data_IF_800695794759
#
_entry.id   IF_800695794759
#
_cell.length_a   1.000
_cell.length_b   1.000
_cell.length_c   1.000
_cell.angle_alpha   90.00
_cell.angle_beta   90.00
_cell.angle_gamma   90.00
#
_symmetry.space_group_name_H-M   'P 1'
#
loop_
_entity.id
_entity.type
_entity.pdbx_description
1 polymer ?
#
# COMPACT_ATOMS: atom_id res chain seq x y z
N UNK A 1 15.65 9.88 -8.64
CA UNK A 1 16.54 9.22 -7.74
C UNK A 1 14.95 8.13 -7.68
N UNK A 2 15.42 6.80 -7.40
CA UNK A 2 14.01 5.90 -7.36
C UNK A 2 14.39 5.81 -6.14
N UNK A 3 13.42 5.77 -5.12
CA UNK A 3 14.04 6.15 -3.68
C UNK A 3 13.10 4.80 -3.58
N UNK A 4 13.94 3.53 -3.40
CA UNK A 4 13.65 2.15 -2.91
C UNK A 4 13.03 2.37 -1.03
N UNK A 5 12.30 2.04 -0.83
CA UNK A 5 11.79 1.39 0.82
C UNK A 5 11.55 0.10 0.83
N UNK A 6 12.17 -0.09 2.09
CA UNK A 6 12.05 -1.46 2.39
C UNK A 6 10.71 -1.46 3.33
N UNK A 7 9.66 -2.50 3.18
CA UNK A 7 8.74 -2.36 3.69
C UNK A 7 9.33 -3.92 4.98
N UNK A 8 8.23 -3.33 6.12
CA UNK A 8 8.33 -4.24 7.54
C UNK A 8 6.88 -4.04 7.74
N UNK A 9 6.93 -5.70 7.92
CA UNK A 9 5.27 -6.37 8.30
C UNK A 9 4.98 -5.67 9.77
N UNK A 10 5.88 -5.16 10.75
CA UNK A 10 5.32 -4.28 11.95
C UNK A 10 5.11 -3.14 11.92
N UNK A 11 5.44 -2.43 10.53
CA UNK A 11 5.19 -0.85 10.57
C UNK A 11 5.00 -0.45 9.29
N UNK A 12 4.07 -1.87 8.48
CA UNK A 12 3.31 -1.67 7.01
C UNK A 12 2.18 -0.69 7.01
N UNK A 13 1.40 -0.20 8.09
CA UNK A 13 0.18 0.60 8.14
C UNK A 13 0.77 2.15 8.17
N UNK A 14 2.21 2.49 8.78
CA UNK A 14 2.18 3.41 8.89
C UNK A 14 3.68 4.27 7.72
N UNK A 15 4.07 3.17 7.31
CA UNK A 15 5.37 2.53 5.79
C UNK A 15 4.22 3.17 4.52
N UNK A 16 3.05 2.37 4.31
CA UNK A 16 2.06 2.71 3.05
C UNK A 16 1.74 4.06 3.79
N UNK A 17 1.46 4.04 4.46
CA UNK A 17 0.74 5.52 4.56
C UNK A 17 1.56 6.97 4.39
N UNK A 18 3.22 6.87 4.35
CA UNK A 18 3.85 7.61 4.37
C UNK A 18 4.17 7.56 2.98
N UNK A 19 4.03 6.70 2.46
CA UNK A 19 4.34 6.34 0.54
C UNK A 19 3.20 7.25 0.41
N UNK A 20 1.80 7.08 0.15
CA UNK A 20 0.84 7.47 -0.15
C UNK A 20 1.24 9.08 -0.03
N UNK A 21 1.73 9.80 1.26
CA UNK A 21 1.77 10.82 1.37
C UNK A 21 3.12 11.80 0.50
N UNK A 22 3.84 11.18 0.51
CA UNK A 22 4.74 11.32 -0.98
C UNK A 22 4.12 11.89 -2.08
N UNK A 23 2.89 10.69 -3.00
CA UNK A 23 2.52 10.81 -3.89
C UNK A 23 1.71 11.94 -3.74
N UNK A 24 0.97 12.72 -2.82
CA UNK A 24 0.06 13.62 -2.63
C UNK A 24 -1.33 12.72 -2.07
N UNK A 25 -1.30 11.36 -1.54
CA UNK A 25 -2.65 10.88 -1.53
C UNK A 25 -2.59 10.68 -0.17
N UNK A 26 -3.92 11.28 0.71
CA UNK A 26 -4.08 10.38 1.81
C UNK A 26 -4.42 9.36 1.82
N UNK A 27 -4.69 8.07 2.92
CA UNK A 27 -5.46 7.31 2.91
C UNK A 27 -6.95 6.72 2.09
N UNK A 28 -8.03 7.92 1.87
CA UNK A 28 -9.03 8.02 2.22
C UNK A 28 -8.89 8.01 0.53
N UNK A 29 -8.07 8.72 -0.36
CA UNK A 29 -8.04 8.82 -1.81
C UNK A 29 -7.00 7.77 -1.98
N UNK A 30 -6.08 7.31 -1.36
CA UNK A 30 -5.18 6.27 -1.90
C UNK A 30 -6.33 4.65 -2.07
N UNK A 31 -7.88 4.63 -0.82
CA UNK A 31 -8.48 3.80 -1.24
C UNK A 31 -9.34 4.01 -2.40
N UNK A 32 -9.84 4.88 -2.46
CA UNK A 32 -10.52 5.23 -3.55
C UNK A 32 -9.95 5.13 -4.80
N UNK A 33 -8.81 5.67 -5.09
CA UNK A 33 -8.25 5.48 -6.87
C UNK A 33 -7.60 3.59 -6.71
N UNK A 34 -7.59 2.68 -5.29
CA UNK A 34 -7.35 1.46 -5.70
C UNK A 34 -8.70 1.10 -6.24
N UNK A 35 -9.55 1.52 -5.62
CA UNK A 35 -10.94 1.14 -5.72
C UNK A 35 -11.45 1.17 -7.67
N UNK A 36 -10.98 2.38 -7.63
CA UNK A 36 -11.74 3.19 -9.44
C UNK A 36 -10.87 1.87 -10.27
N UNK A 37 -9.31 1.75 -10.02
CA UNK A 37 -8.14 1.19 -10.92
C UNK A 37 -7.88 -0.57 -11.09
N UNK A 38 -8.90 -1.01 -9.75
CA UNK A 38 -9.23 -2.41 -9.89
C UNK A 38 -10.43 -3.14 -9.51
N UNK A 39 -11.51 -2.04 -10.02
CA UNK A 39 -13.35 -2.09 -9.96
C UNK A 39 -13.70 -2.88 -8.29
N UNK A 40 -13.00 -2.13 -7.53
CA UNK A 40 -13.47 -2.96 -6.26
C UNK A 40 -14.16 -1.79 -5.38
N UNK A 41 -14.73 -2.28 -4.23
CA UNK A 41 -15.82 -1.69 -3.40
C UNK A 41 -15.75 -1.62 -2.09
N UNK A 42 -14.65 -1.85 -1.76
CA UNK A 42 -14.51 -2.40 0.22
C UNK A 42 -14.40 -1.16 0.24
N UNK A 43 -14.65 -0.70 1.85
CA UNK A 43 -14.31 0.62 2.89
C UNK A 43 -12.98 0.61 3.02
N UNK A 44 -11.94 1.88 3.50
CA UNK A 44 -10.96 2.47 3.94
C UNK A 44 -10.61 1.52 5.31
N UNK A 45 -11.88 1.57 6.03
CA UNK A 45 -12.30 0.83 7.34
C UNK A 45 -11.40 -0.88 6.91
N UNK A 46 -12.08 -0.89 5.89
CA UNK A 46 -11.36 -2.73 6.00
C UNK A 46 -10.18 -3.06 5.16
N UNK A 47 -9.02 -2.24 4.85
CA UNK A 47 -8.08 -1.97 4.43
C UNK A 47 -7.17 -0.96 5.92
N UNK A 48 -7.60 -0.71 6.44
CA UNK A 48 -7.03 -0.41 8.06
C UNK A 48 -7.17 -1.61 8.83
N UNK A 49 -7.88 -2.26 8.61
CA UNK A 49 -8.40 -3.76 9.66
C UNK A 49 -7.25 -4.46 9.12
N UNK A 50 -7.14 -4.80 8.10
CA UNK A 50 -6.35 -5.85 7.14
C UNK A 50 -4.82 -5.41 7.30
N UNK A 51 -4.25 -3.88 8.00
CA UNK A 51 -2.98 -3.67 7.96
C UNK A 51 -2.78 -3.83 9.59
N UNK A 52 -3.57 -3.15 10.43
CA UNK A 52 -3.35 -3.27 11.72
C UNK A 52 -3.67 -4.65 12.50
N UNK A 53 -3.97 -5.97 11.51
CA UNK A 53 -4.47 -6.98 12.16
C UNK A 53 -3.22 -8.13 11.12
N UNK A 54 -2.23 -7.65 10.57
CA UNK A 54 -1.58 -7.80 9.94
C UNK A 54 -2.09 -9.01 9.01
N UNK A 55 -3.27 -8.54 8.33
CA UNK A 55 -3.96 -9.96 7.36
C UNK A 55 -3.80 -8.77 5.63
N UNK A 56 -3.19 -8.06 5.36
CA UNK A 56 -2.53 -7.61 4.16
C UNK A 56 -2.05 -8.51 3.31
N UNK A 57 -2.83 -8.99 2.03
CA UNK A 57 -2.57 -9.83 1.37
C UNK A 57 -1.21 -9.20 -0.07
N UNK A 58 -0.72 -10.47 0.23
CA UNK A 58 0.67 -9.57 -1.23
C UNK A 58 0.03 -8.97 -2.43
N UNK A 59 -1.35 -9.20 -2.97
CA UNK A 59 -2.44 -8.76 -4.20
C UNK A 59 -2.61 -7.30 -3.71
N UNK A 60 -2.81 -7.49 -2.25
CA UNK A 60 -3.86 -5.82 -1.85
C UNK A 60 -2.21 -4.53 -2.08
N UNK A 61 -1.09 -5.24 -1.81
CA UNK A 61 -0.09 -4.64 -1.38
C UNK A 61 0.55 -4.38 -2.73
N UNK A 62 0.37 -5.28 -4.21
CA UNK A 62 0.71 -5.13 -5.26
C UNK A 62 -0.49 -3.95 -5.93
N UNK A 63 -1.35 -4.14 -5.60
CA UNK A 63 -2.62 -2.61 -5.91
C UNK A 63 -2.56 -1.59 -5.91
N UNK A 64 -2.01 -1.15 -3.99
CA UNK A 64 -1.45 0.20 -3.69
C UNK A 64 -0.01 0.53 -4.38
N UNK A 65 0.98 -0.11 -4.75
CA UNK A 65 2.21 0.00 -5.03
C UNK A 65 2.09 0.19 -6.98
N UNK A 66 0.71 -0.07 -7.50
CA UNK A 66 0.40 0.33 -8.92
C UNK A 66 -0.17 1.66 -8.35
N UNK A 67 -1.00 2.00 -7.55
CA UNK A 67 -1.70 3.84 -7.62
C UNK A 67 -1.08 4.52 -7.14
N UNK A 68 0.31 3.52 -6.40
CA UNK A 68 1.05 4.70 -5.85
C UNK A 68 2.68 5.09 -6.63
N UNK A 69 2.11 4.16 -7.96
CA UNK A 69 3.77 3.74 -9.41
C UNK A 69 4.79 3.38 -8.71
N UNK A 70 4.89 2.48 -7.74
CA UNK A 70 6.12 1.81 -7.29
C UNK A 70 6.03 0.38 -7.67
N UNK A 71 7.19 -0.06 -7.59
CA UNK A 71 7.35 -1.54 -8.01
C UNK A 71 7.66 -2.46 -7.02
N UNK A 72 6.99 -3.41 -6.76
CA UNK A 72 7.49 -4.72 -5.52
C UNK A 72 8.52 -5.76 -5.74
N UNK A 73 9.89 -5.55 -5.55
CA UNK A 73 10.73 -5.81 -5.79
C UNK A 73 11.26 -7.09 -4.95
N UNK A 74 11.91 -8.13 -5.05
CA UNK A 74 11.67 -9.22 -4.40
C UNK A 74 13.57 -9.49 -4.29
N UNK A 75 14.50 -9.05 -3.26
CA UNK A 75 15.91 -9.31 -3.11
C UNK A 75 16.01 -10.37 -2.21
N UNK A 76 16.90 -11.18 -2.41
CA UNK A 76 17.83 -12.61 -2.08
C UNK A 76 18.29 -11.39 -1.23
N UNK A 77 18.57 -12.32 0.45
CA UNK A 77 19.02 -11.95 1.54
C UNK A 77 20.59 -11.96 1.47
N UNK A 78 21.75 -10.99 1.80
CA UNK A 78 22.98 -11.50 1.51
C UNK A 78 23.54 -12.94 2.14
#
# INVERSE_FOLDING_TARGET
MAKEFKLETKNICSQLKFLANLEGLNMTLLKYAVNELFGKEDSIRNLYNKMKNNRLRVSELAEIAEVLNYEIILRKKP
#
